data_IF_241899165774
#
_entry.id   IF_241899165774
#
_cell.length_a   1.000
_cell.length_b   1.000
_cell.length_c   1.000
_cell.angle_alpha   90.00
_cell.angle_beta   90.00
_cell.angle_gamma   90.00
#
_symmetry.space_group_name_H-M   'P 1'
#
loop_
_entity.id
_entity.type
_entity.pdbx_description
1 polymer ?
#
# COMPACT_ATOMS: atom_id res chain seq x y z
N UNK A 1 -17.96 10.05 -9.96
CA UNK A 1 -16.34 9.81 -9.11
C UNK A 1 -15.75 8.29 -9.37
N UNK A 2 -14.60 8.44 -10.51
CA UNK A 2 -14.25 7.25 -10.57
C UNK A 2 -12.54 7.35 -10.69
N UNK A 3 -12.04 8.05 -10.29
CA UNK A 3 -10.65 8.69 -9.94
C UNK A 3 -9.83 7.81 -9.10
N UNK A 4 -10.35 7.18 -7.99
CA UNK A 4 -9.73 6.65 -6.54
C UNK A 4 -9.20 5.71 -6.99
N UNK A 5 -9.78 4.41 -7.81
CA UNK A 5 -9.73 2.64 -7.64
C UNK A 5 -8.33 2.18 -8.43
N UNK A 6 -8.45 3.35 -9.41
CA UNK A 6 -6.56 2.83 -10.33
C UNK A 6 -5.22 3.29 -9.62
N UNK A 7 -5.55 4.04 -9.01
CA UNK A 7 -4.13 4.75 -8.45
C UNK A 7 -3.46 3.31 -7.44
N UNK A 8 -4.53 2.91 -6.41
CA UNK A 8 -3.67 2.12 -5.51
C UNK A 8 -3.48 0.14 -6.39
N UNK A 9 -4.50 0.48 -7.06
CA UNK A 9 -4.23 -1.19 -8.08
C UNK A 9 -2.96 -0.87 -8.95
N UNK A 10 -2.16 0.20 -9.38
CA UNK A 10 -1.36 0.26 -10.01
C UNK A 10 -0.35 0.83 -9.16
N UNK A 11 -0.55 1.10 -7.87
CA UNK A 11 0.70 1.15 -6.99
C UNK A 11 0.99 -0.58 -6.38
N UNK A 12 -0.03 -1.48 -6.31
CA UNK A 12 0.27 -2.77 -5.91
C UNK A 12 0.71 -3.55 -6.93
N UNK A 13 0.45 -3.42 -8.46
CA UNK A 13 1.27 -3.84 -9.21
C UNK A 13 2.34 -3.23 -9.73
N UNK A 14 2.26 -2.10 -9.55
CA UNK A 14 4.40 -1.60 -9.61
C UNK A 14 5.59 -2.26 -8.61
N UNK A 15 4.62 -2.16 -7.21
CA UNK A 15 5.82 -3.50 -5.94
C UNK A 15 5.20 -4.45 -6.49
N UNK A 16 4.75 -5.29 -7.02
CA UNK A 16 4.78 -6.36 -7.65
C UNK A 16 6.21 -7.02 -8.34
N UNK A 17 5.62 -5.94 -9.60
CA UNK A 17 7.03 -6.04 -10.64
C UNK A 17 8.61 -5.84 -10.03
N UNK A 18 8.00 -4.70 -8.77
CA UNK A 18 9.88 -4.49 -8.23
C UNK A 18 10.51 -6.11 -7.50
N UNK A 19 9.33 -6.19 -6.64
CA UNK A 19 9.54 -7.04 -6.10
C UNK A 19 10.18 -8.64 -6.90
N UNK A 20 9.14 -9.03 -7.98
CA UNK A 20 9.82 -9.65 -8.79
C UNK A 20 11.43 -9.34 -9.50
N UNK A 21 11.84 -8.18 -9.60
CA UNK A 21 12.94 -8.00 -10.15
C UNK A 21 13.63 -8.24 -8.98
N UNK A 22 13.46 -7.90 -8.07
CA UNK A 22 15.03 -7.67 -7.03
C UNK A 22 14.95 -9.20 -6.58
N UNK A 23 13.53 -10.03 -6.70
CA UNK A 23 14.58 -11.57 -6.23
C UNK A 23 14.94 -12.17 -7.61
N UNK A 24 14.77 -11.88 -8.77
CA UNK A 24 15.83 -12.44 -9.85
C UNK A 24 17.18 -11.49 -9.71
N UNK A 25 17.51 -9.85 -8.95
CA UNK A 25 18.27 -9.44 -9.35
C UNK A 25 19.29 -10.28 -8.02
N UNK A 26 18.67 -10.81 -6.97
CA UNK A 26 19.22 -11.62 -5.64
C UNK A 26 19.44 -12.80 -6.00
N UNK A 27 18.88 -13.34 -7.20
CA UNK A 27 19.46 -15.00 -7.81
C UNK A 27 20.76 -14.95 -8.86
N UNK A 28 20.79 -13.72 -9.27
CA UNK A 28 22.24 -13.44 -10.54
C UNK A 28 22.88 -12.83 -9.49
N UNK A 29 23.51 -12.29 -8.67
CA UNK A 29 24.84 -11.50 -8.05
C UNK A 29 24.91 -12.47 -7.00
N UNK A 30 26.65 -11.81 -7.20
CA UNK A 30 27.52 -13.29 -6.84
C UNK A 30 27.73 -12.50 -5.68
N UNK A 31 27.76 -11.23 -5.58
CA UNK A 31 28.40 -10.54 -4.45
C UNK A 31 27.36 -10.57 -2.78
N UNK A 32 27.96 -10.44 -1.83
CA UNK A 32 27.15 -10.73 -0.53
C UNK A 32 26.99 -9.05 -0.10
N UNK A 33 27.79 -8.05 -0.39
CA UNK A 33 27.38 -7.19 -0.19
C UNK A 33 25.91 -6.45 -0.78
N UNK A 34 26.04 -6.86 -2.14
CA UNK A 34 25.01 -6.20 -2.98
C UNK A 34 23.65 -7.35 -2.91
N UNK A 35 23.75 -8.66 -2.37
CA UNK A 35 22.68 -9.58 -1.78
C UNK A 35 22.11 -9.41 -0.92
N UNK A 36 22.41 -8.29 0.63
CA UNK A 36 22.21 -7.93 1.07
C UNK A 36 21.33 -6.51 1.00
N UNK A 37 22.18 -5.50 -0.19
CA UNK A 37 21.20 -4.38 -0.05
C UNK A 37 20.33 -4.63 -1.06
N UNK A 38 19.97 -5.62 -1.83
CA UNK A 38 19.08 -6.04 -2.34
C UNK A 38 17.73 -6.79 -1.57
N UNK A 39 18.07 -7.32 -0.40
CA UNK A 39 18.15 -8.20 0.97
C UNK A 39 16.54 -6.87 1.54
N UNK A 40 17.47 -5.76 1.74
CA UNK A 40 17.31 -4.20 2.31
C UNK A 40 16.08 -3.89 1.73
N UNK A 41 16.16 -3.30 0.24
CA UNK A 41 15.14 -2.94 -0.32
C UNK A 41 14.32 -3.77 -0.70
N UNK A 42 14.01 -5.14 -0.70
CA UNK A 42 12.82 -6.09 -0.58
C UNK A 42 11.74 -5.74 0.40
N UNK A 43 12.33 -6.00 1.17
CA UNK A 43 12.31 -5.53 2.85
C UNK A 43 11.08 -4.35 2.89
N UNK A 44 11.65 -3.10 2.17
CA UNK A 44 11.60 -1.86 2.37
C UNK A 44 9.83 -1.84 0.97
N UNK A 45 10.39 -3.16 -0.07
CA UNK A 45 9.17 -2.89 -1.02
C UNK A 45 7.67 -3.64 -0.35
N UNK A 46 7.93 -5.27 0.63
CA UNK A 46 7.04 -5.77 1.20
C UNK A 46 6.22 -4.77 2.04
N UNK A 47 7.06 -3.93 2.93
CA UNK A 47 6.53 -2.85 3.86
C UNK A 47 5.28 -1.62 3.20
N UNK A 48 5.96 -1.67 2.43
CA UNK A 48 5.59 -0.31 1.28
C UNK A 48 3.96 -1.03 1.19
N UNK A 49 4.18 -2.22 0.44
CA UNK A 49 2.59 -3.06 0.15
C UNK A 49 2.01 -3.68 1.00
N UNK A 50 2.33 -3.15 2.27
CA UNK A 50 1.25 -3.37 3.52
C UNK A 50 0.78 -1.79 3.70
N UNK A 51 1.71 -1.09 3.46
CA UNK A 51 1.31 0.33 4.25
C UNK A 51 0.06 0.81 3.45
N UNK A 52 0.27 0.37 1.76
CA UNK A 52 -0.97 0.88 0.88
C UNK A 52 -2.23 -0.21 1.24
N UNK A 53 -2.13 -1.21 1.47
CA UNK A 53 -3.37 -2.13 2.11
C UNK A 53 -4.12 -1.36 3.80
N UNK A 54 -3.05 -1.20 4.53
CA UNK A 54 -3.56 -0.35 5.93
C UNK A 54 -3.98 1.47 5.60
N UNK A 55 -3.24 2.04 4.54
CA UNK A 55 -4.23 3.49 4.40
C UNK A 55 -5.64 2.80 3.52
N UNK A 56 -5.85 1.83 2.64
CA UNK A 56 -7.01 1.73 2.20
C UNK A 56 -8.00 1.39 3.75
N UNK A 57 -7.18 0.62 4.40
CA UNK A 57 -8.49 0.53 5.93
C UNK A 57 -8.96 2.03 6.65
N UNK A 58 -7.74 2.63 6.32
CA UNK A 58 -7.95 4.24 7.24
C UNK A 58 -8.92 4.25 6.38
N UNK A 59 -8.68 4.98 5.06
CA UNK A 59 -10.03 5.50 4.49
C UNK A 59 -11.26 5.39 4.71
N UNK A 60 -11.24 3.81 4.80
CA UNK A 60 -12.94 3.14 5.04
C UNK A 60 -13.09 3.35 6.42
N UNK A 61 -12.37 4.19 7.49
CA UNK A 61 -12.49 4.11 8.99
C UNK A 61 -12.86 5.70 8.97
N UNK A 62 -12.17 6.60 8.16
CA UNK A 62 -12.65 7.63 7.63
C UNK A 62 -13.85 7.94 7.52
N UNK A 63 -14.35 7.34 6.28
CA UNK A 63 -15.56 7.16 6.13
C UNK A 63 -16.78 6.82 6.86
N UNK A 64 -16.71 5.74 7.54
CA UNK A 64 -17.77 5.31 8.66
C UNK A 64 -17.79 6.17 9.52
N UNK A 65 -16.58 7.08 9.92
CA UNK A 65 -16.84 8.12 11.09
C UNK A 65 -17.70 9.42 10.75
N UNK A 66 -17.20 9.55 9.27
CA UNK A 66 -17.85 10.68 8.56
C UNK A 66 -19.22 10.54 8.57
N UNK A 67 -19.84 9.10 8.31
CA UNK A 67 -21.16 8.92 8.23
C UNK A 67 -22.09 9.19 9.37
N UNK A 68 -21.56 8.15 10.51
CA UNK A 68 -21.71 8.77 11.61
C UNK A 68 -22.11 10.28 12.42
N UNK A 69 -21.06 10.96 12.44
CA UNK A 69 -21.09 12.73 12.41
C UNK A 69 -21.77 13.14 11.57
N UNK A 70 -22.87 12.80 10.39
CA UNK A 70 -23.85 13.02 9.54
C UNK A 70 -24.56 12.73 10.04
N UNK A 71 -25.01 11.56 10.27
CA UNK A 71 -26.42 10.71 11.26
C UNK A 71 -26.40 11.77 12.49
N UNK A 72 -25.41 11.95 13.63
CA UNK A 72 -25.73 12.76 14.91
C UNK A 72 -26.20 14.23 14.25
N UNK A 73 -25.49 14.84 13.25
CA UNK A 73 -26.10 16.55 13.23
C UNK A 73 -27.29 16.33 12.47
N UNK A 74 -27.62 15.33 11.81
CA UNK A 74 -29.32 14.74 10.86
C UNK A 74 -30.43 14.38 12.31
N UNK A 75 -29.69 13.94 13.16
CA UNK A 75 -30.92 13.72 13.75
C UNK A 75 -30.72 15.04 15.07
N UNK A 76 -30.15 16.03 15.33
CA UNK A 76 -29.97 17.57 16.23
C UNK A 76 -30.55 18.26 15.53
N UNK A 77 -30.99 18.58 14.16
CA UNK A 77 -31.78 19.46 13.44
C UNK A 77 -33.41 18.91 12.79
N UNK A 78 -33.38 17.67 13.37
CA UNK A 78 -35.15 17.04 12.46
C UNK A 78 -35.68 16.90 14.25
#
# INVERSE_FOLDING_TARGET
MERGKSHDKDAHRELDVLLSRLNALEASSSDKYQKSVIGMIRTLAEKQKHFVDEFEHLKKAIDLLTLQLFRVEHNKNS
#
